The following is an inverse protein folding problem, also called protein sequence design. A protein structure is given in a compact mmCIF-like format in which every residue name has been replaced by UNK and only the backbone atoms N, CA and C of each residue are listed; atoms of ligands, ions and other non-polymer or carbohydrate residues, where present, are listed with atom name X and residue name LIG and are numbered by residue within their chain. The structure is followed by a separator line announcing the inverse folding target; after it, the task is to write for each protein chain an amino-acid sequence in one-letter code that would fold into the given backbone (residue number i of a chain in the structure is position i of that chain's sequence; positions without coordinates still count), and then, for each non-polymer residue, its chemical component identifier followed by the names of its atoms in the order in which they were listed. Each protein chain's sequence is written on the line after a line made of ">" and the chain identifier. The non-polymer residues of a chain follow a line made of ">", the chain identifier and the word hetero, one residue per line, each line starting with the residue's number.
data_IF_723389029359
#
_entry.id   IF_723389029359
#
_cell.length_a   1.000
_cell.length_b   1.000
_cell.length_c   1.000
_cell.angle_alpha   90.00
_cell.angle_beta   90.00
_cell.angle_gamma   90.00
#
_symmetry.space_group_name_H-M   'P 1'
#
loop_
_entity.id
_entity.type
_entity.pdbx_description
1 polymer ?
#
# COMPACT_ATOMS: atom_id res chain seq x y z
N UNK A 1 4.21 25.41 3.70
CA UNK A 1 4.33 24.59 2.97
C UNK A 1 3.83 23.05 2.53
N UNK A 2 3.40 22.99 1.07
CA UNK A 2 2.62 21.94 0.31
C UNK A 2 3.32 20.58 0.94
N UNK A 3 2.64 19.76 1.67
CA UNK A 3 3.29 18.25 1.92
C UNK A 3 3.31 17.66 0.63
N UNK A 4 4.43 16.58 0.23
CA UNK A 4 4.81 16.18 -0.45
C UNK A 4 3.41 14.93 -0.81
N UNK A 5 3.19 13.97 -1.77
CA UNK A 5 2.20 12.88 -1.84
C UNK A 5 2.88 12.12 -1.19
N UNK A 6 3.86 11.94 -1.37
CA UNK A 6 5.00 10.92 -0.45
C UNK A 6 4.22 10.71 1.18
N UNK A 7 4.18 12.28 1.67
CA UNK A 7 4.18 12.55 2.88
C UNK A 7 2.48 12.49 3.95
N UNK A 8 1.86 12.81 2.90
CA UNK A 8 0.18 12.79 2.55
C UNK A 8 -0.23 10.86 3.06
N UNK A 9 0.49 9.99 1.77
CA UNK A 9 0.35 8.73 1.87
C UNK A 9 1.01 8.72 3.01
N UNK A 10 1.65 8.35 3.68
CA UNK A 10 2.46 7.77 4.72
C UNK A 10 1.82 8.24 6.03
N UNK A 11 0.93 9.49 5.96
CA UNK A 11 0.14 10.02 6.87
C UNK A 11 -1.30 9.29 7.35
N UNK A 12 -1.79 8.92 6.06
CA UNK A 12 -3.19 7.85 5.84
C UNK A 12 -2.42 6.55 6.27
N UNK A 13 -1.59 6.09 6.00
CA UNK A 13 -1.44 4.97 6.36
C UNK A 13 -0.76 4.88 8.00
N UNK A 14 -0.06 5.61 8.67
CA UNK A 14 -0.32 5.79 9.75
C UNK A 14 -1.85 5.63 10.94
N UNK A 15 -2.74 6.05 10.06
CA UNK A 15 -4.16 5.59 10.40
C UNK A 15 -4.58 4.84 10.33
N UNK A 16 -4.10 3.98 9.16
CA UNK A 16 -5.03 3.13 8.38
C UNK A 16 -5.77 1.92 9.28
N UNK A 17 -5.58 1.52 10.64
CA UNK A 17 -5.53 0.45 11.68
C UNK A 17 -6.61 0.66 12.16
N UNK A 18 -7.48 2.01 12.14
CA UNK A 18 -8.27 2.90 12.75
C UNK A 18 -9.58 2.44 12.09
N UNK A 19 -9.59 2.24 10.50
CA UNK A 19 -10.24 1.71 9.62
C UNK A 19 -10.19 0.42 8.96
N UNK A 20 -10.16 -0.14 10.18
CA UNK A 20 -10.44 -1.66 10.38
C UNK A 20 -11.28 -2.11 11.06
N UNK A 21 -12.36 -3.18 11.14
CA UNK A 21 -12.42 -3.42 12.54
C UNK A 21 -12.20 -4.31 13.25
N UNK A 22 -12.03 -4.47 14.53
CA UNK A 22 -11.65 -5.30 15.42
C UNK A 22 -11.46 -7.13 14.59
N UNK A 23 -10.06 -7.27 14.35
CA UNK A 23 -9.88 -8.72 14.29
C UNK A 23 -10.29 -8.73 12.60
N UNK A 24 -10.80 -7.45 11.54
CA UNK A 24 -11.02 -7.70 10.17
C UNK A 24 -10.02 -8.18 9.18
N UNK A 25 -8.82 -6.95 9.83
CA UNK A 25 -7.32 -7.70 9.01
C UNK A 25 -6.89 -8.64 9.45
N UNK A 26 -7.02 -9.26 10.27
CA UNK A 26 -6.21 -10.51 10.32
C UNK A 26 -7.51 -12.13 9.96
N UNK A 27 -8.62 -12.03 9.47
CA UNK A 27 -9.66 -12.33 8.53
C UNK A 27 -8.97 -11.96 7.11
N UNK A 28 -9.05 -10.79 7.08
CA UNK A 28 -8.40 -10.81 5.78
C UNK A 28 -7.21 -11.48 4.88
N UNK A 29 -6.47 -11.08 5.96
CA UNK A 29 -4.93 -11.49 5.96
C UNK A 29 -5.12 -12.82 5.66
N UNK A 30 -5.96 -13.87 6.01
CA UNK A 30 -5.77 -15.62 6.34
C UNK A 30 -7.15 -15.96 4.91
N UNK A 31 -7.73 -15.10 4.11
CA UNK A 31 -9.06 -15.18 3.19
C UNK A 31 -8.05 -14.65 1.94
N UNK A 32 -7.25 -14.00 1.58
CA UNK A 32 -6.88 -13.29 0.47
C UNK A 32 -5.78 -12.66 1.22
N UNK A 33 -4.77 -12.05 -0.51
CA UNK A 33 -3.43 -11.28 0.00
C UNK A 33 -3.83 -10.12 0.96
N UNK A 34 -2.89 -10.10 1.57
CA UNK A 34 -2.80 -9.00 2.76
C UNK A 34 -2.58 -7.68 2.23
N UNK A 35 -2.14 -7.39 1.26
CA UNK A 35 -2.04 -6.25 0.17
C UNK A 35 -3.26 -5.37 -0.09
N UNK A 36 -3.79 -6.61 -0.52
CA UNK A 36 -5.30 -6.50 -1.18
C UNK A 36 -6.14 -5.07 -0.33
N UNK A 37 -6.72 -6.05 1.15
CA UNK A 37 -7.09 -4.77 2.03
C UNK A 37 -6.37 -3.76 2.18
N UNK A 38 -4.97 -3.59 2.44
CA UNK A 38 -4.38 -2.52 2.48
C UNK A 38 -4.47 -1.58 1.38
N UNK A 39 -3.89 -1.82 0.45
CA UNK A 39 -4.42 -0.93 -1.13
C UNK A 39 -5.63 -0.60 -1.38
N UNK A 40 -7.03 -1.32 -0.82
CA UNK A 40 -8.08 -1.03 -1.46
C UNK A 40 -8.65 0.44 -0.31
N UNK A 41 -7.91 0.14 1.27
CA UNK A 41 -8.40 0.75 2.18
C UNK A 41 -8.12 1.90 1.93
N UNK A 42 -6.29 2.31 1.77
CA UNK A 42 -5.31 3.17 1.65
C UNK A 42 -5.93 4.43 0.81
N UNK A 43 -6.52 3.14 -0.32
CA UNK A 43 -6.40 4.34 -1.92
C UNK A 43 -8.16 5.26 -1.33
N UNK A 44 -8.96 4.30 -1.00
CA UNK A 44 -10.60 4.91 -0.27
C UNK A 44 -10.38 6.30 0.24
N UNK A 45 -9.33 6.08 1.29
CA UNK A 45 -8.93 7.17 2.41
C UNK A 45 -8.12 8.20 1.61
N UNK A 46 -7.52 8.30 0.77
CA UNK A 46 -6.60 9.55 -0.12
C UNK A 46 -7.75 9.87 -1.07
N UNK A 47 -8.90 9.17 -1.39
CA UNK A 47 -9.38 9.62 -2.83
C UNK A 47 -10.30 10.12 -1.91
N UNK A 48 -10.91 9.91 -0.98
CA UNK A 48 -11.52 10.86 0.44
C UNK A 48 -10.96 12.04 1.01
N UNK A 49 -10.23 11.97 1.46
CA UNK A 49 -9.43 13.38 1.67
C UNK A 49 -9.18 14.10 1.07
N UNK A 50 -8.46 13.90 -0.57
CA UNK A 50 -7.97 14.70 -1.40
C UNK A 50 -8.61 14.60 -2.80
N UNK A 51 -9.78 13.89 -2.97
CA UNK A 51 -10.17 13.68 -4.39
C UNK A 51 -11.01 14.63 -5.14
N UNK A 52 -12.05 15.36 -3.96
CA UNK A 52 -13.07 16.97 -4.15
C UNK A 52 -12.05 17.75 -4.42
N UNK A 53 -10.99 17.98 -2.98
CA UNK A 53 -10.32 19.71 -3.16
C UNK A 53 -9.60 19.85 -3.67
N UNK A 54 -8.52 19.00 -4.48
CA UNK A 54 -7.67 18.73 -5.05
C UNK A 54 -7.50 18.79 -6.47
N UNK A 55 -9.33 18.29 -6.93
CA UNK A 55 -8.86 17.66 -8.27
C UNK A 55 -7.90 16.42 -8.87
N UNK A 56 -7.99 15.95 -7.94
CA UNK A 56 -6.72 14.51 -7.84
C UNK A 56 -7.51 13.44 -7.86
N UNK A 57 -6.78 12.31 -8.81
CA UNK A 57 -7.65 11.07 -8.83
C UNK A 57 -6.88 9.97 -7.95
N UNK A 58 -7.27 8.84 -7.50
CA UNK A 58 -7.03 7.72 -7.23
C UNK A 58 -7.03 6.76 -7.44
N UNK A 59 -6.32 5.80 -8.45
CA UNK A 59 -6.24 4.97 -9.01
C UNK A 59 -5.81 4.00 -8.87
N UNK A 60 -6.63 2.91 -8.13
CA UNK A 60 -5.91 1.42 -8.21
C UNK A 60 -5.79 0.01 -9.04
N UNK A 61 -4.60 -0.25 -8.98
CA UNK A 61 -4.88 -0.88 -9.74
C UNK A 61 -4.23 -0.82 -11.22
N UNK A 62 -3.27 0.80 -11.54
CA UNK A 62 -3.33 1.49 -12.24
C UNK A 62 -2.28 1.50 -13.21
N UNK A 63 -2.58 0.84 -14.83
CA UNK A 63 -1.41 0.44 -15.90
C UNK A 63 -1.83 2.37 -16.69
N UNK A 64 -0.25 2.79 -16.79
CA UNK A 64 -0.41 3.78 -18.18
C UNK A 64 -0.15 2.56 -19.64
N UNK A 65 -1.24 3.80 -20.66
CA UNK A 65 -1.63 3.24 -21.84
C UNK A 65 -0.54 2.66 -22.35
N UNK A 66 0.91 2.75 -22.24
CA UNK A 66 1.77 2.35 -23.11
C UNK A 66 2.99 1.50 -22.64
N UNK A 67 2.54 1.16 -21.19
CA UNK A 67 3.04 -0.13 -20.20
C UNK A 67 2.64 -1.08 -19.95
N UNK A 68 3.35 -2.20 -19.52
CA UNK A 68 2.62 -3.62 -19.49
C UNK A 68 2.60 -3.64 -17.71
N UNK A 69 3.24 -3.23 -17.02
CA UNK A 69 3.31 -2.78 -15.79
C UNK A 69 2.38 -1.94 -15.21
N UNK A 70 1.51 -3.26 -13.67
CA UNK A 70 0.71 -2.63 -13.25
C UNK A 70 0.96 -2.11 -11.74
N UNK A 71 0.77 -0.92 -11.37
CA UNK A 71 1.05 -0.56 -9.92
C UNK A 71 -0.39 -0.30 -8.81
N UNK A 72 -0.01 -0.58 -7.34
CA UNK A 72 -1.42 -0.99 -6.85
C UNK A 72 -2.10 0.47 -6.92
N UNK A 73 -1.27 1.57 -6.35
CA UNK A 73 -1.80 3.05 -6.25
C UNK A 73 -1.37 4.13 -7.33
N UNK A 74 -1.89 4.55 -7.90
CA UNK A 74 -1.74 5.69 -8.64
C UNK A 74 -2.36 7.06 -8.14
N UNK A 75 -1.79 8.00 -7.54
CA UNK A 75 -2.30 9.67 -7.25
C UNK A 75 -1.48 10.37 -9.10
N UNK A 76 -2.60 10.86 -9.37
CA UNK A 76 -2.79 11.32 -10.55
C UNK A 76 -3.62 13.19 -10.37
N UNK A 77 -2.96 13.62 -11.24
CA UNK A 77 -3.03 15.15 -10.86
C UNK A 77 -4.81 15.33 -11.85
N UNK A 78 -5.13 16.84 -12.14
CA UNK A 78 -6.19 16.90 -13.19
C UNK A 78 -6.24 16.31 -14.66
N UNK A 79 -5.22 16.20 -14.85
CA UNK A 79 -4.86 15.76 -16.42
C UNK A 79 -4.85 14.54 -16.45
N UNK A 80 -4.79 13.64 -15.70
CA UNK A 80 -4.32 12.40 -15.25
C UNK A 80 -3.06 11.62 -16.00
N UNK A 81 -2.16 12.84 -15.30
CA UNK A 81 -0.61 12.97 -15.07
C UNK A 81 -0.18 12.08 -13.94
N UNK A 82 0.92 10.90 -13.54
CA UNK A 82 0.81 10.72 -12.22
C UNK A 82 1.96 11.45 -10.99
N UNK A 83 1.53 11.73 -10.38
CA UNK A 83 2.08 12.54 -9.00
C UNK A 83 2.75 11.50 -8.25
N UNK A 84 2.73 10.20 -8.11
CA UNK A 84 2.60 9.54 -7.14
C UNK A 84 2.24 7.67 -7.73
N UNK A 85 3.41 7.09 -8.09
CA UNK A 85 3.26 5.33 -8.26
C UNK A 85 3.50 4.97 -6.66
N UNK A 86 2.65 3.95 -6.33
CA UNK A 86 2.75 2.89 -5.25
C UNK A 86 2.62 1.39 -5.38
N UNK A 87 3.50 0.67 -5.07
CA UNK A 87 3.49 -0.49 -4.82
C UNK A 87 3.75 -1.01 -3.59
N UNK A 88 2.63 -1.75 -2.71
CA UNK A 88 2.39 -2.29 -1.97
C UNK A 88 2.76 -4.13 -1.68
N UNK A 89 3.55 -4.02 -0.93
CA UNK A 89 4.55 -5.40 -0.65
C UNK A 89 4.47 -5.79 0.82
N UNK A 90 3.50 -6.84 1.14
CA UNK A 90 4.12 -7.64 2.52
C UNK A 90 5.21 -8.25 2.41
N UNK A 91 6.05 -8.06 3.77
CA UNK A 91 7.87 -8.87 3.95
C UNK A 91 7.86 -10.19 3.84
N UNK A 92 6.64 -10.97 3.57
CA UNK A 92 6.86 -12.16 3.43
C UNK A 92 6.52 -12.59 1.63
N UNK A 93 5.74 -11.92 1.19
CA UNK A 93 5.70 -11.83 -0.59
C UNK A 93 6.63 -11.29 -1.35
N UNK A 94 7.51 -10.77 -0.82
CA UNK A 94 8.52 -9.69 -1.31
C UNK A 94 9.66 -10.52 -1.93
N UNK A 95 9.50 -11.54 -2.43
CA UNK A 95 10.22 -12.51 -3.41
C UNK A 95 11.25 -11.72 -4.37
N UNK A 96 10.23 -10.51 -4.88
CA UNK A 96 10.88 -9.97 -5.89
C UNK A 96 11.49 -8.51 -5.36
N UNK A 97 11.68 -8.20 -3.97
CA UNK A 97 12.68 -7.06 -3.56
C UNK A 97 13.94 -6.96 -3.80
N UNK A 98 14.55 -8.54 -3.17
CA UNK A 98 15.94 -8.75 -3.20
C UNK A 98 16.04 -10.71 -3.61
N UNK A 99 16.25 -9.89 -5.51
CA UNK A 99 16.94 -10.56 -6.52
C UNK A 99 18.33 -10.64 -5.95
N UNK A 100 18.93 -10.18 -4.86
CA UNK A 100 20.44 -9.99 -4.35
C UNK A 100 20.60 -10.29 -2.91
N UNK A 101 19.87 -11.11 -1.80
CA UNK A 101 20.00 -11.22 -0.98
C UNK A 101 18.71 -11.52 -0.73
N UNK A 102 18.81 -13.40 -0.37
CA UNK A 102 17.92 -14.37 -0.10
C UNK A 102 18.30 -14.53 1.66
N UNK A 103 19.71 -14.25 2.01
CA UNK A 103 20.16 -15.15 3.36
C UNK A 103 19.37 -14.53 4.99
N UNK A 104 18.58 -13.31 4.45
CA UNK A 104 18.13 -13.10 5.95
C UNK A 104 16.53 -12.91 6.36
N UNK A 105 16.68 -13.60 4.84
CA UNK A 105 14.55 -13.90 5.18
C UNK A 105 13.88 -14.47 6.15
N UNK A 106 14.91 -16.03 6.75
CA UNK A 106 13.86 -17.23 7.50
C UNK A 106 14.69 -16.29 8.96
N UNK A 107 15.67 -15.27 8.43
CA UNK A 107 15.78 -14.93 10.23
C UNK A 107 15.11 -13.54 10.49
N UNK A 108 14.10 -13.03 10.11
CA UNK A 108 12.89 -12.37 9.88
C UNK A 108 11.55 -12.96 10.30
N UNK A 109 11.57 -13.89 9.61
CA UNK A 109 10.11 -14.60 9.74
C UNK A 109 10.87 -15.43 11.27
N UNK A 110 11.40 -15.78 11.68
CA UNK A 110 12.29 -16.19 13.26
C UNK A 110 12.21 -15.09 13.90
N UNK A 111 12.09 -14.04 13.83
CA UNK A 111 11.94 -12.99 15.01
C UNK A 111 10.84 -12.87 14.68
N UNK A 112 9.84 -12.70 14.12
CA UNK A 112 8.44 -12.40 13.87
C UNK A 112 7.77 -13.54 14.83
N UNK A 113 7.95 -14.65 14.77
CA UNK A 113 7.42 -15.60 15.34
C UNK A 113 7.58 -16.04 17.24
N UNK A 114 9.27 -15.05 17.15
CA UNK A 114 9.43 -15.09 18.44
C UNK A 114 8.66 -13.59 19.15
N UNK A 115 8.29 -13.00 18.49
CA UNK A 115 7.04 -11.49 18.64
C UNK A 115 5.71 -12.57 18.98
N UNK A 116 5.46 -13.67 18.33
CA UNK A 116 4.23 -13.82 18.50
C UNK A 116 3.78 -15.21 20.00
N UNK A 117 4.98 -15.31 20.51
CA UNK A 117 5.21 -15.81 21.73
C UNK A 117 4.94 -15.19 23.12
N UNK A 118 4.94 -13.88 22.31
CA UNK A 118 5.19 -13.03 24.05
C UNK A 118 3.77 -12.32 23.86
#
# INVERSE_FOLDING_TARGET
>A
MNSSWSQRVVETLKSLDQHFSRDELAYLALTSKVENPIRDRLAYLLHQKYGEEENIFVAREWTERKKIARVDIAILDAEKKPLLLLEITAMYNSYNLFKRNQEGFPDKVRKDIEKLKR
#
